data_IF_026700592900
#
_entry.id   IF_026700592900
#
_cell.length_a   1.000
_cell.length_b   1.000
_cell.length_c   1.000
_cell.angle_alpha   90.00
_cell.angle_beta   90.00
_cell.angle_gamma   90.00
#
_symmetry.space_group_name_H-M   'P 1'
#
loop_
_entity.id
_entity.type
_entity.pdbx_description
1 polymer ?
#
# COMPACT_ATOMS: atom_id res chain seq x y z
N UNK A 1 -16.32 -24.46 6.91
CA UNK A 1 -17.81 -24.10 7.33
C UNK A 1 -18.00 -23.14 5.94
N UNK A 2 -18.98 -23.97 5.50
CA UNK A 2 -19.46 -23.56 3.86
C UNK A 2 -20.55 -22.51 4.24
N UNK A 3 -20.74 -21.90 3.37
CA UNK A 3 -22.33 -20.76 3.28
C UNK A 3 -22.17 -20.21 2.06
N UNK A 4 -23.78 -20.72 1.30
CA UNK A 4 -23.93 -20.63 0.27
C UNK A 4 -24.39 -18.95 -0.19
N UNK A 5 -24.30 -18.61 -1.09
CA UNK A 5 -24.64 -16.92 -1.19
C UNK A 5 -26.05 -17.38 -2.28
N UNK A 6 -27.13 -16.68 -2.25
CA UNK A 6 -28.59 -16.87 -3.40
C UNK A 6 -28.17 -15.79 -4.02
N UNK A 7 -28.38 -16.48 -5.38
CA UNK A 7 -28.45 -16.00 -6.52
C UNK A 7 -30.00 -15.12 -6.95
N UNK A 8 -29.98 -13.87 -7.16
CA UNK A 8 -31.36 -13.41 -7.10
C UNK A 8 -31.43 -12.38 -8.52
N UNK A 9 -32.64 -12.67 -9.33
CA UNK A 9 -32.85 -12.28 -10.74
C UNK A 9 -33.93 -11.34 -11.48
N UNK A 10 -33.31 -10.04 -11.46
CA UNK A 10 -34.98 -9.70 -11.49
C UNK A 10 -34.97 -8.58 -13.16
N UNK A 11 -35.50 -8.62 -13.90
CA UNK A 11 -35.81 -8.48 -14.92
C UNK A 11 -36.13 -7.42 -15.84
N UNK A 12 -36.16 -6.80 -16.76
CA UNK A 12 -35.98 -5.90 -18.05
C UNK A 12 -37.88 -5.39 -17.80
N UNK A 13 -37.42 -3.99 -18.56
CA UNK A 13 -38.75 -3.69 -19.01
C UNK A 13 -38.31 -2.55 -20.22
N UNK A 14 -39.39 -2.55 -21.02
CA UNK A 14 -38.91 -1.70 -22.43
C UNK A 14 -39.17 -0.33 -22.77
N UNK A 15 -38.80 0.07 -23.82
CA UNK A 15 -38.91 1.75 -23.97
C UNK A 15 -40.61 1.53 -24.91
N UNK A 16 -40.90 2.65 -24.86
CA UNK A 16 -41.95 3.58 -26.02
C UNK A 16 -41.62 4.96 -25.96
N UNK A 17 -41.77 5.93 -26.35
CA UNK A 17 -42.33 5.57 -28.07
C UNK A 17 -42.53 6.59 -29.23
N UNK A 18 -42.29 8.21 -29.00
CA UNK A 18 -42.60 9.30 -29.78
C UNK A 18 -42.83 11.07 -29.08
N UNK A 19 -42.48 12.23 -30.16
CA UNK A 19 -42.33 12.24 -31.04
C UNK A 19 -41.72 13.65 -31.32
N UNK A 20 -41.28 14.27 -31.93
CA UNK A 20 -40.95 15.31 -32.86
C UNK A 20 -41.68 16.75 -32.49
N UNK A 21 -40.82 17.85 -32.44
CA UNK A 21 -40.66 19.09 -33.29
C UNK A 21 -40.12 20.61 -33.03
N UNK A 22 -38.93 21.03 -33.64
CA UNK A 22 -39.02 22.80 -32.71
C UNK A 22 -37.08 22.78 -32.95
N UNK A 23 -36.48 22.72 -33.87
CA UNK A 23 -35.74 24.06 -34.27
C UNK A 23 -35.34 25.29 -33.38
N UNK A 24 -33.74 25.60 -33.74
CA UNK A 24 -32.80 25.66 -32.69
C UNK A 24 -33.77 27.34 -32.19
N UNK A 25 -32.20 27.74 -30.85
CA UNK A 25 -31.56 28.53 -30.50
C UNK A 25 -30.35 28.35 -30.00
N UNK A 26 -29.37 28.82 -29.90
CA UNK A 26 -27.85 28.97 -29.51
C UNK A 26 -27.63 29.15 -28.18
N UNK A 27 -27.36 28.72 -27.55
CA UNK A 27 -26.77 28.80 -26.19
C UNK A 27 -24.86 28.44 -26.03
N UNK A 28 -24.00 29.50 -25.35
CA UNK A 28 -23.38 29.78 -25.42
C UNK A 28 -22.27 28.74 -24.62
N UNK A 29 -21.34 28.26 -25.06
CA UNK A 29 -20.19 27.43 -23.99
C UNK A 29 -18.85 27.79 -23.82
N UNK A 30 -18.39 28.93 -23.07
CA UNK A 30 -16.97 28.95 -22.49
C UNK A 30 -16.03 29.42 -23.60
N UNK A 31 -16.00 30.35 -24.08
CA UNK A 31 -14.74 30.88 -25.10
C UNK A 31 -13.48 31.22 -24.08
N UNK A 32 -12.99 31.04 -22.98
CA UNK A 32 -11.62 31.37 -22.87
C UNK A 32 -10.49 30.59 -22.83
N UNK A 33 -10.36 29.20 -23.09
CA UNK A 33 -8.95 29.18 -22.79
C UNK A 33 -8.36 28.71 -24.62
N UNK A 34 -9.68 29.04 -25.37
CA UNK A 34 -8.97 28.42 -27.11
C UNK A 34 -8.58 30.12 -27.32
N UNK A 35 -8.78 31.43 -26.80
CA UNK A 35 -8.29 32.65 -27.21
C UNK A 35 -7.19 33.01 -26.75
N UNK A 36 -6.68 32.09 -25.47
CA UNK A 36 -5.11 32.71 -24.95
C UNK A 36 -4.26 31.79 -25.80
N UNK A 37 -4.54 30.54 -26.49
CA UNK A 37 -3.58 30.06 -27.30
C UNK A 37 -3.59 30.49 -28.65
N UNK A 38 -4.64 30.87 -29.17
CA UNK A 38 -4.59 31.60 -30.60
C UNK A 38 -3.48 32.29 -30.51
N UNK A 39 -3.92 33.37 -29.30
CA UNK A 39 -3.31 34.72 -29.33
C UNK A 39 -1.74 34.39 -29.08
N UNK A 40 -0.97 33.65 -28.12
CA UNK A 40 -0.08 33.18 -28.22
C UNK A 40 0.98 32.69 -29.36
N UNK A 41 0.15 31.65 -30.37
CA UNK A 41 1.01 32.03 -31.11
C UNK A 41 0.98 32.70 -32.62
N UNK A 42 0.26 33.76 -32.62
CA UNK A 42 0.51 35.16 -33.15
C UNK A 42 1.51 36.21 -32.95
N UNK A 43 2.19 35.91 -31.83
CA UNK A 43 3.40 36.42 -31.78
C UNK A 43 4.55 35.96 -31.70
N UNK A 44 4.49 34.66 -32.17
CA UNK A 44 6.20 33.97 -32.83
C UNK A 44 6.60 34.30 -33.87
N UNK A 45 5.99 35.38 -34.24
CA UNK A 45 6.24 36.13 -35.90
C UNK A 45 8.04 37.00 -35.55
N UNK A 46 7.96 37.76 -34.76
CA UNK A 46 8.67 38.85 -33.75
C UNK A 46 10.15 38.42 -32.85
N UNK A 47 10.16 37.24 -33.09
CA UNK A 47 11.01 36.87 -32.11
C UNK A 47 12.47 35.96 -32.04
N UNK A 48 13.92 36.24 -31.56
CA UNK A 48 14.88 35.97 -32.07
C UNK A 48 14.72 34.64 -31.88
N UNK A 49 15.60 34.03 -32.89
CA UNK A 49 15.92 32.27 -32.90
C UNK A 49 16.79 31.81 -31.99
N UNK A 50 17.43 32.86 -31.30
CA UNK A 50 18.02 32.64 -29.81
C UNK A 50 16.79 31.84 -28.81
N UNK A 51 16.37 32.73 -28.55
CA UNK A 51 14.87 32.49 -27.25
C UNK A 51 14.22 31.35 -27.92
N UNK A 52 13.31 31.24 -29.27
CA UNK A 52 13.16 29.84 -29.68
C UNK A 52 13.73 28.63 -29.64
N UNK A 53 15.32 28.80 -29.19
CA UNK A 53 16.08 27.73 -29.17
C UNK A 53 16.12 27.66 -27.53
N UNK A 54 16.25 28.53 -26.82
CA UNK A 54 16.15 28.28 -25.39
C UNK A 54 15.06 27.85 -24.93
N UNK A 55 13.63 28.25 -25.46
CA UNK A 55 12.59 27.83 -25.29
C UNK A 55 12.30 26.24 -25.49
N UNK A 56 12.50 25.59 -26.72
CA UNK A 56 12.98 24.29 -27.11
C UNK A 56 14.03 23.20 -25.65
N UNK A 57 15.18 24.46 -25.50
CA UNK A 57 16.14 24.15 -24.39
C UNK A 57 15.44 24.10 -23.11
N UNK A 58 14.50 24.38 -22.66
CA UNK A 58 13.87 24.88 -21.81
C UNK A 58 13.02 23.33 -21.70
N UNK A 59 11.99 23.25 -22.48
CA UNK A 59 11.14 21.84 -22.68
C UNK A 59 11.90 20.93 -22.86
N UNK A 60 12.73 20.38 -23.15
CA UNK A 60 13.79 19.52 -22.92
C UNK A 60 14.27 19.36 -21.65
N UNK A 61 14.58 20.14 -20.59
CA UNK A 61 14.99 20.15 -19.32
C UNK A 61 13.65 20.30 -18.35
N UNK A 62 12.78 20.19 -18.91
CA UNK A 62 11.39 19.74 -18.49
C UNK A 62 11.55 18.31 -18.33
N UNK A 63 12.46 17.55 -17.74
CA UNK A 63 12.71 15.96 -18.33
C UNK A 63 11.57 15.81 -17.16
N UNK A 64 11.04 14.20 -17.99
CA UNK A 64 9.93 14.03 -16.76
C UNK A 64 10.77 13.31 -15.56
N UNK A 65 10.42 13.71 -14.78
CA UNK A 65 11.09 13.23 -13.50
C UNK A 65 10.01 11.63 -13.36
N UNK A 66 10.69 11.24 -13.87
CA UNK A 66 10.18 10.06 -13.60
C UNK A 66 11.15 10.01 -11.89
N UNK A 67 9.82 9.56 -11.17
CA UNK A 67 9.93 9.68 -9.89
C UNK A 67 10.57 8.02 -9.50
N UNK A 68 11.63 7.75 -9.69
CA UNK A 68 12.07 6.12 -9.68
C UNK A 68 11.96 6.26 -7.90
N UNK A 69 11.53 5.10 -7.71
CA UNK A 69 11.01 4.31 -6.45
C UNK A 69 11.59 4.80 -5.17
N UNK A 70 11.06 5.79 -4.65
CA UNK A 70 11.91 5.79 -3.10
C UNK A 70 11.69 4.44 -2.59
N UNK A 71 12.48 3.59 -2.32
CA UNK A 71 12.74 2.22 -2.74
C UNK A 71 11.46 1.47 -1.82
N UNK A 72 11.84 -0.33 -2.77
CA UNK A 72 10.69 -0.91 -1.50
C UNK A 72 11.44 -1.48 -0.41
N UNK A 73 10.29 -1.59 0.62
CA UNK A 73 10.92 -1.92 2.08
C UNK A 73 11.12 -3.49 2.07
N UNK A 74 11.09 -4.16 3.37
CA UNK A 74 11.02 -5.31 3.64
C UNK A 74 10.57 -5.27 4.87
N UNK A 75 9.42 -6.21 5.55
CA UNK A 75 9.24 -6.46 6.89
C UNK A 75 10.64 -7.23 7.79
N UNK A 76 10.70 -6.81 8.63
CA UNK A 76 11.57 -7.48 9.71
C UNK A 76 11.27 -8.13 10.58
N UNK A 77 10.43 -9.82 10.27
CA UNK A 77 9.95 -10.56 11.03
C UNK A 77 11.02 -11.13 12.16
N UNK A 78 10.41 -11.23 13.71
CA UNK A 78 10.94 -12.13 14.47
C UNK A 78 10.65 -13.08 15.24
N UNK A 79 9.56 -13.38 14.90
CA UNK A 79 9.03 -14.84 15.43
C UNK A 79 9.99 -15.85 15.25
N UNK A 80 11.07 -16.27 15.70
CA UNK A 80 12.26 -16.81 14.69
C UNK A 80 13.28 -16.97 16.45
N UNK A 81 13.64 -17.95 16.47
CA UNK A 81 14.91 -19.24 17.39
C UNK A 81 16.37 -18.63 16.79
N UNK A 82 16.08 -18.37 15.92
CA UNK A 82 17.83 -18.75 15.03
C UNK A 82 18.11 -17.59 14.07
N UNK A 83 17.56 -16.24 13.86
CA UNK A 83 17.46 -14.98 13.96
C UNK A 83 18.66 -13.93 13.63
N UNK A 84 19.69 -13.73 12.94
CA UNK A 84 20.90 -13.26 13.28
C UNK A 84 20.36 -11.70 13.98
N UNK A 85 21.33 -11.61 14.84
CA UNK A 85 21.57 -10.40 15.50
C UNK A 85 21.01 -8.68 14.31
N UNK A 86 20.48 -7.84 15.13
CA UNK A 86 20.04 -6.93 14.74
C UNK A 86 21.28 -6.45 13.27
N UNK A 87 22.24 -5.88 13.98
CA UNK A 87 23.19 -5.36 13.38
C UNK A 87 23.88 -6.14 11.87
N UNK A 88 23.68 -7.68 11.82
CA UNK A 88 24.02 -8.02 10.82
C UNK A 88 22.91 -8.15 9.69
N UNK A 89 21.60 -7.77 10.41
CA UNK A 89 20.31 -7.77 9.42
C UNK A 89 20.50 -6.34 8.97
N UNK A 90 20.38 -5.34 9.68
CA UNK A 90 20.47 -3.66 9.21
C UNK A 90 22.09 -3.83 7.82
N UNK A 91 22.74 -4.15 8.24
CA UNK A 91 23.96 -4.63 7.37
C UNK A 91 23.35 -4.93 6.10
N UNK A 92 22.38 -6.88 6.54
CA UNK A 92 22.08 -7.20 4.79
C UNK A 92 21.04 -6.50 4.12
N UNK A 93 20.07 -5.89 4.93
CA UNK A 93 19.40 -4.44 4.47
C UNK A 93 19.94 -3.92 3.32
N UNK A 94 21.54 -2.89 3.81
CA UNK A 94 21.65 -1.96 2.72
C UNK A 94 22.84 -2.58 1.77
N UNK A 95 22.83 -3.77 1.94
CA UNK A 95 23.71 -4.91 0.75
C UNK A 95 23.09 -5.29 0.28
N UNK A 96 21.51 -5.71 0.40
CA UNK A 96 20.61 -5.88 -0.47
C UNK A 96 19.55 -4.59 -1.54
N UNK A 97 20.35 -3.39 -1.32
CA UNK A 97 20.00 -2.26 -1.47
C UNK A 97 18.26 -2.14 -0.81
N UNK A 98 17.59 -2.51 -0.49
CA UNK A 98 16.19 -2.44 0.65
C UNK A 98 16.71 -1.04 1.17
N UNK A 99 15.82 -0.04 1.39
CA UNK A 99 15.61 1.07 1.59
C UNK A 99 14.86 1.63 2.67
N UNK A 100 14.14 1.08 3.17
CA UNK A 100 12.88 1.05 4.15
C UNK A 100 12.67 -0.53 5.11
N UNK A 101 12.01 -0.12 6.66
CA UNK A 101 12.11 -1.46 7.32
C UNK A 101 11.20 -1.57 8.24
N UNK A 102 9.87 -2.46 7.98
CA UNK A 102 8.70 -2.61 8.76
C UNK A 102 8.79 -3.23 9.81
N UNK A 103 8.95 -2.91 11.41
CA UNK A 103 9.07 -3.57 12.35
C UNK A 103 7.53 -3.34 13.06
N UNK A 104 7.46 -4.96 13.60
CA UNK A 104 6.02 -4.91 13.86
C UNK A 104 5.94 -5.06 15.72
N UNK A 105 6.78 -4.50 16.28
CA UNK A 105 6.83 -3.83 17.58
C UNK A 105 7.78 -3.62 17.82
N UNK A 106 7.75 -2.35 19.37
CA UNK A 106 9.23 -1.82 19.29
C UNK A 106 9.94 -2.31 19.93
N UNK A 107 11.65 -2.67 19.17
CA UNK A 107 12.63 -3.49 19.78
C UNK A 107 13.62 -2.21 19.85
N UNK A 108 13.81 -2.00 21.13
CA UNK A 108 15.55 -1.17 21.41
C UNK A 108 16.57 -1.52 20.76
N UNK A 109 16.85 -2.72 20.65
CA UNK A 109 18.22 -3.40 20.43
C UNK A 109 18.17 -2.89 18.49
N UNK A 110 17.01 -3.45 18.44
CA UNK A 110 16.61 -3.10 16.62
C UNK A 110 16.80 -1.79 16.42
N UNK A 111 16.16 -1.10 16.94
CA UNK A 111 16.30 0.71 17.17
C UNK A 111 17.61 1.41 17.23
N UNK A 112 18.50 0.51 18.23
CA UNK A 112 19.55 0.77 18.22
C UNK A 112 20.60 0.78 17.38
N UNK A 113 20.37 -0.49 16.50
CA UNK A 113 21.33 -1.35 15.34
C UNK A 113 20.64 -0.38 13.86
N UNK A 114 19.32 0.33 13.43
CA UNK A 114 19.05 1.40 12.84
C UNK A 114 19.77 2.51 12.88
N UNK A 115 20.51 3.22 14.49
CA UNK A 115 20.83 4.73 14.22
C UNK A 115 22.31 4.63 12.85
N UNK A 116 21.82 5.63 12.25
CA UNK A 116 22.82 6.20 11.19
C UNK A 116 22.63 5.47 9.84
N UNK A 117 21.23 4.29 10.04
CA UNK A 117 21.42 3.22 8.85
C UNK A 117 20.93 4.17 7.49
N UNK A 118 20.57 5.17 7.47
CA UNK A 118 19.45 5.81 6.39
C UNK A 118 18.19 5.21 6.34
N UNK A 119 17.80 3.53 6.84
CA UNK A 119 16.82 3.01 6.34
C UNK A 119 15.83 4.24 7.42
N UNK A 120 14.45 3.89 6.18
CA UNK A 120 13.17 4.56 6.82
C UNK A 120 12.08 3.56 7.06
N UNK A 121 11.84 3.58 8.35
CA UNK A 121 11.31 3.13 9.88
C UNK A 121 10.21 3.11 9.88
N UNK A 122 9.44 2.01 9.71
CA UNK A 122 7.72 1.75 9.95
C UNK A 122 7.59 1.29 11.40
N UNK A 123 7.34 1.84 12.39
CA UNK A 123 7.32 0.80 13.87
C UNK A 123 5.68 0.75 14.70
N UNK A 124 5.68 -0.52 14.49
CA UNK A 124 4.27 -1.32 14.82
C UNK A 124 4.19 -1.26 16.29
N UNK A 125 3.12 -0.83 16.79
CA UNK A 125 2.74 -0.98 18.26
C UNK A 125 2.71 -2.58 18.32
N UNK A 126 2.67 -3.14 19.74
CA UNK A 126 2.02 -4.53 20.12
C UNK A 126 0.35 -4.08 19.96
N UNK A 127 -0.01 -5.33 19.23
CA UNK A 127 -1.47 -5.11 19.64
C UNK A 127 -2.30 -5.25 21.46
N UNK A 128 -1.49 -5.73 21.91
CA UNK A 128 -1.78 -5.87 23.05
C UNK A 128 -1.68 -4.93 24.02
N UNK A 129 -0.80 -3.85 23.34
CA UNK A 129 -1.00 -2.57 24.26
C UNK A 129 -2.25 -1.67 23.58
N UNK A 130 -2.86 -1.76 22.52
CA UNK A 130 -3.80 -0.53 22.15
C UNK A 130 -4.93 -0.50 23.17
N UNK A 131 -5.27 -1.22 23.57
CA UNK A 131 -6.75 -0.64 24.77
C UNK A 131 -6.13 0.11 25.83
N UNK A 132 -4.70 -0.19 26.42
CA UNK A 132 -3.78 1.09 26.86
C UNK A 132 -3.72 2.08 26.47
N UNK A 133 -3.11 2.08 25.48
CA UNK A 133 -2.94 3.34 24.57
C UNK A 133 -3.84 4.05 23.97
N UNK A 134 -5.03 3.45 23.89
CA UNK A 134 -6.32 4.42 23.79
C UNK A 134 -7.08 5.01 24.83
N UNK A 135 -6.70 4.23 26.17
CA UNK A 135 -7.56 4.71 27.39
C UNK A 135 -6.84 6.03 28.22
N UNK A 136 -5.21 5.73 28.33
CA UNK A 136 -3.97 5.99 29.24
C UNK A 136 -3.04 7.01 28.18
N UNK A 137 -3.12 8.46 27.99
CA UNK A 137 -2.40 8.94 27.43
C UNK A 137 -1.15 9.25 28.28
N UNK A 138 -0.81 8.88 29.37
CA UNK A 138 0.19 9.22 30.01
C UNK A 138 0.93 7.68 29.96
N UNK A 139 0.89 6.85 29.27
CA UNK A 139 1.41 5.25 28.54
C UNK A 139 1.54 5.81 27.36
N UNK A 140 0.99 6.29 26.78
CA UNK A 140 1.17 6.60 25.03
C UNK A 140 2.41 7.64 25.36
N UNK A 141 2.18 8.93 25.80
CA UNK A 141 3.82 9.59 26.19
C UNK A 141 4.61 8.63 26.48
N UNK A 142 4.51 7.65 27.58
CA UNK A 142 5.70 6.78 27.81
C UNK A 142 6.45 5.86 26.91
N UNK A 143 5.54 5.66 26.15
CA UNK A 143 5.62 4.62 24.45
C UNK A 143 6.58 5.45 24.04
N UNK A 144 5.75 6.60 23.59
CA UNK A 144 7.15 7.88 22.61
C UNK A 144 8.40 7.78 23.17
N UNK A 145 8.60 8.22 24.45
CA UNK A 145 9.19 8.21 25.47
C UNK A 145 10.44 7.25 25.39
N UNK A 146 9.94 5.79 25.60
CA UNK A 146 10.75 5.12 25.08
C UNK A 146 11.32 4.43 24.13
N UNK A 147 10.61 4.28 22.74
CA UNK A 147 10.89 3.93 21.59
C UNK A 147 11.06 5.06 20.45
N UNK A 148 10.62 5.94 20.53
CA UNK A 148 11.04 7.24 19.37
C UNK A 148 11.81 7.63 19.77
N UNK A 149 11.57 9.11 21.15
CA UNK A 149 12.65 10.31 21.40
C UNK A 149 14.05 9.68 21.49
N UNK A 150 14.14 8.59 22.44
CA UNK A 150 15.59 8.57 22.17
C UNK A 150 16.34 8.11 20.98
N UNK A 151 15.65 8.06 19.87
CA UNK A 151 16.57 7.40 18.58
C UNK A 151 16.24 8.52 17.36
N UNK A 152 15.01 9.22 17.92
CA UNK A 152 14.37 10.75 16.91
C UNK A 152 16.11 11.27 16.43
N UNK A 153 16.24 11.55 15.12
CA UNK A 153 17.24 12.59 14.52
C UNK A 153 18.13 11.28 14.13
N UNK A 154 18.28 10.33 14.42
CA UNK A 154 19.55 9.13 14.38
C UNK A 154 18.53 8.08 14.02
N UNK A 155 17.51 7.69 13.55
CA UNK A 155 16.72 6.70 12.75
C UNK A 155 15.36 7.60 11.72
N UNK A 156 15.15 7.26 10.78
CA UNK A 156 14.51 7.73 10.42
C UNK A 156 12.74 7.50 10.30
N UNK A 157 12.19 7.27 11.34
CA UNK A 157 11.13 6.84 10.98
C UNK A 157 10.34 7.83 9.80
N UNK A 158 9.32 6.82 9.22
CA UNK A 158 8.66 7.08 8.18
C UNK A 158 6.66 7.34 8.66
N UNK A 159 6.59 6.29 9.61
CA UNK A 159 5.20 5.81 10.28
C UNK A 159 5.59 5.18 11.43
N UNK A 160 4.57 5.73 12.72
CA UNK A 160 4.28 4.99 13.94
C UNK A 160 2.83 4.30 13.85
N UNK A 161 2.51 3.06 13.25
CA UNK A 161 1.81 2.36 13.09
C UNK A 161 0.76 1.36 14.30
N UNK A 162 -0.35 2.43 14.82
CA UNK A 162 -1.53 1.74 15.93
C UNK A 162 -1.57 0.48 15.60
N UNK A 163 -1.31 -0.82 15.94
CA UNK A 163 -1.78 -2.08 15.73
C UNK A 163 -1.89 -2.69 14.42
N UNK A 164 -1.90 -3.75 14.16
CA UNK A 164 -1.97 -4.58 13.42
C UNK A 164 -2.81 -5.65 12.62
N UNK A 165 -3.74 -5.55 11.56
CA UNK A 165 -4.89 -6.50 11.40
C UNK A 165 -5.99 -6.39 12.15
N UNK A 166 -6.08 -5.59 13.57
CA UNK A 166 -6.77 -5.81 14.74
C UNK A 166 -8.74 -5.46 13.91
N UNK A 167 -9.13 -4.50 13.10
CA UNK A 167 -10.02 -4.54 12.71
C UNK A 167 -10.57 -5.47 11.79
N UNK A 168 -11.54 -6.23 12.02
CA UNK A 168 -12.88 -5.98 12.79
C UNK A 168 -13.07 -6.54 13.63
N UNK A 169 -12.07 -7.27 14.70
CA UNK A 169 -12.06 -7.93 15.99
C UNK A 169 -11.64 -6.81 17.08
N UNK A 170 -12.04 -7.51 18.47
CA UNK A 170 -12.63 -7.01 19.82
C UNK A 170 -11.53 -5.82 20.09
N UNK A 171 -10.63 -5.89 19.59
CA UNK A 171 -9.89 -4.33 19.84
C UNK A 171 -10.10 -3.51 19.15
N UNK A 172 -10.73 -3.54 17.87
CA UNK A 172 -10.98 -2.53 16.83
C UNK A 172 -11.63 -1.44 17.17
N UNK A 173 -11.94 -0.98 18.35
CA UNK A 173 -12.50 0.06 18.87
C UNK A 173 -11.51 0.94 19.98
N UNK A 174 -10.31 0.55 19.80
CA UNK A 174 -8.73 0.94 20.69
C UNK A 174 -8.39 1.47 20.06
N UNK A 175 -8.50 1.22 18.67
CA UNK A 175 -7.19 1.69 17.13
C UNK A 175 -7.21 3.12 17.14
N UNK A 176 -8.65 3.68 16.84
CA UNK A 176 -8.62 5.47 16.59
C UNK A 176 -8.22 6.11 17.63
N UNK A 177 -8.61 5.83 19.30
CA UNK A 177 -8.16 6.49 20.02
C UNK A 177 -6.52 6.62 20.75
N UNK A 178 -5.68 5.29 20.58
CA UNK A 178 -4.39 4.64 20.39
C UNK A 178 -3.82 5.45 19.42
N UNK A 179 -3.96 5.99 17.90
CA UNK A 179 -3.65 6.71 17.11
C UNK A 179 -3.72 8.15 17.47
N UNK A 180 -4.84 8.64 18.08
CA UNK A 180 -4.61 10.40 18.58
C UNK A 180 -3.64 10.42 20.31
N UNK A 181 -3.88 9.66 20.83
CA UNK A 181 -3.00 9.59 22.17
C UNK A 181 -1.37 9.59 21.64
N UNK A 182 -1.07 8.70 20.56
CA UNK A 182 0.29 8.64 19.94
C UNK A 182 0.75 9.59 19.56
N UNK A 183 -0.39 10.02 18.35
CA UNK A 183 0.23 11.46 17.61
C UNK A 183 0.20 12.77 18.59
N UNK A 184 -0.48 12.87 19.58
CA UNK A 184 -0.54 14.08 20.79
C UNK A 184 0.63 13.99 21.53
N UNK A 185 1.25 12.71 21.46
CA UNK A 185 2.24 12.39 22.50
C UNK A 185 3.62 12.93 21.78
N UNK A 186 3.59 12.08 20.26
CA UNK A 186 4.89 12.36 19.52
C UNK A 186 5.11 14.00 19.28
N UNK A 187 3.81 14.66 19.00
CA UNK A 187 3.44 16.44 19.06
C UNK A 187 3.78 17.11 20.15
N UNK A 188 3.44 16.69 21.60
CA UNK A 188 4.44 17.05 22.70
C UNK A 188 5.33 16.44 23.23
N UNK A 189 6.05 15.73 22.21
CA UNK A 189 7.48 15.79 22.51
C UNK A 189 8.88 16.20 21.55
N UNK A 190 7.58 17.09 20.62
CA UNK A 190 8.16 17.90 19.29
C UNK A 190 8.59 17.18 18.00
N UNK A 191 8.05 15.85 18.10
CA UNK A 191 8.25 14.94 17.13
C UNK A 191 7.08 15.15 15.77
N UNK A 192 7.52 15.39 14.37
CA UNK A 192 6.76 15.40 13.25
C UNK A 192 6.24 13.96 12.78
N UNK A 193 6.46 12.89 13.47
CA UNK A 193 6.37 11.61 12.52
C UNK A 193 4.85 11.33 12.62
N UNK A 194 4.53 10.92 11.61
CA UNK A 194 3.02 10.39 10.73
C UNK A 194 2.52 9.19 12.04
N UNK A 195 1.21 9.33 11.86
CA UNK A 195 0.53 8.11 12.88
C UNK A 195 -0.67 7.52 12.05
N UNK A 196 -0.13 6.42 11.98
CA UNK A 196 -1.34 5.21 10.87
C UNK A 196 -2.11 4.16 11.72
N UNK A 197 -2.67 2.87 10.97
CA UNK A 197 -3.06 2.02 11.67
C UNK A 197 -2.75 0.87 9.95
N UNK A 198 -2.63 -0.38 10.05
CA UNK A 198 -2.63 -1.22 9.21
C UNK A 198 -3.68 -2.50 9.48
N UNK A 199 -4.22 -2.43 8.63
CA UNK A 199 -5.57 -3.41 8.16
C UNK A 199 -5.19 -4.75 7.03
N UNK A 200 -5.81 -5.44 7.49
CA UNK A 200 -6.23 -6.61 6.06
C UNK A 200 -6.79 -6.60 5.04
N UNK A 201 -7.03 -6.81 3.95
CA UNK A 201 -8.22 -6.80 2.96
C UNK A 201 -9.58 -7.58 3.99
N UNK A 202 -9.30 -8.61 4.74
CA UNK A 202 -10.35 -9.05 4.97
C UNK A 202 -11.76 -8.00 5.79
N UNK A 203 -10.94 -6.31 5.87
CA UNK A 203 -12.14 -5.63 6.45
C UNK A 203 -12.50 -5.22 4.95
N UNK A 204 -12.49 -5.76 3.92
CA UNK A 204 -13.86 -5.42 2.51
C UNK A 204 -14.97 -6.76 2.08
N UNK A 205 -16.11 -6.21 2.50
CA UNK A 205 -17.19 -7.02 2.15
C UNK A 205 -17.62 -6.91 1.12
N UNK A 206 -17.08 -6.13 -0.21
CA UNK A 206 -16.80 -6.24 -1.66
C UNK A 206 -15.45 -6.35 -2.50
N UNK A 207 -15.37 -6.80 -3.09
CA UNK A 207 -14.08 -6.45 -3.65
C UNK A 207 -13.96 -6.78 -5.18
N UNK A 208 -14.92 -7.42 -5.76
CA UNK A 208 -14.82 -7.77 -7.23
C UNK A 208 -16.68 -7.08 -7.83
N UNK A 209 -16.08 -6.54 -8.66
CA UNK A 209 -15.23 -5.87 -9.69
C UNK A 209 -14.67 -4.68 -8.84
N UNK A 210 -13.48 -4.19 -9.18
CA UNK A 210 -12.37 -3.57 -7.69
C UNK A 210 -13.27 -2.00 -7.75
N UNK A 211 -14.25 -1.38 -8.95
CA UNK A 211 -15.29 -0.58 -8.82
C UNK A 211 -16.13 -0.57 -7.18
N UNK A 212 -16.47 -1.95 -7.49
CA UNK A 212 -17.81 -2.35 -6.08
C UNK A 212 -16.51 -2.68 -5.05
N UNK A 213 -15.56 -2.59 -4.82
CA UNK A 213 -14.82 -2.11 -3.26
C UNK A 213 -15.42 -1.04 -2.25
N UNK A 214 -15.74 -2.24 -0.94
CA UNK A 214 -16.18 -1.61 -0.06
C UNK A 214 -15.56 -2.28 1.23
N UNK A 215 -15.80 -1.46 2.23
CA UNK A 215 -15.74 -2.27 3.48
C UNK A 215 -17.16 -2.85 4.01
N UNK A 216 -16.42 -4.00 4.56
CA UNK A 216 -17.60 -4.72 5.28
C UNK A 216 -18.99 -4.04 6.32
N UNK A 217 -19.69 -4.25 7.20
CA UNK A 217 -20.48 -3.90 7.77
C UNK A 217 -19.89 -3.60 8.55
N UNK A 218 -19.44 -5.03 9.41
CA UNK A 218 -18.16 -5.24 10.15
C UNK A 218 -17.28 -4.20 10.45
N UNK A 219 -16.33 -4.02 9.37
CA UNK A 219 -15.36 -3.02 9.94
C UNK A 219 -15.70 -1.51 9.24
N UNK A 220 -16.82 -1.18 8.68
CA UNK A 220 -16.91 0.35 8.22
C UNK A 220 -17.36 1.38 9.26
N UNK A 221 -18.32 0.85 10.28
CA UNK A 221 -18.02 1.73 11.83
C UNK A 221 -16.68 2.45 12.55
N UNK A 222 -15.81 1.14 12.45
CA UNK A 222 -14.48 1.17 12.94
C UNK A 222 -13.57 2.29 11.95
N UNK A 223 -13.53 1.84 10.42
CA UNK A 223 -12.56 2.44 9.39
C UNK A 223 -12.71 3.73 8.96
N UNK A 224 -14.43 3.92 9.21
CA UNK A 224 -14.73 5.36 8.49
C UNK A 224 -13.98 6.38 9.34
N UNK A 225 -14.18 6.59 10.36
CA UNK A 225 -13.58 7.50 11.56
C UNK A 225 -12.18 7.62 11.30
N UNK A 226 -11.32 6.10 11.21
CA UNK A 226 -9.64 6.41 10.93
C UNK A 226 -9.71 7.29 9.67
N UNK A 227 -10.32 6.21 8.56
CA UNK A 227 -10.37 7.45 7.39
C UNK A 227 -10.53 8.67 7.29
N UNK A 228 -11.35 9.09 7.98
CA UNK A 228 -11.33 10.88 8.33
C UNK A 228 -10.62 11.42 8.87
N UNK A 229 -9.42 10.42 9.95
CA UNK A 229 -8.81 10.86 10.57
C UNK A 229 -6.96 11.25 9.72
N UNK A 230 -6.59 10.07 9.01
CA UNK A 230 -6.19 10.01 8.38
C UNK A 230 -6.43 11.00 6.96
N UNK A 231 -7.17 11.31 6.25
CA UNK A 231 -7.31 12.43 5.37
C UNK A 231 -7.50 13.71 5.90
N UNK A 232 -7.31 13.89 7.30
CA UNK A 232 -7.38 15.20 8.12
C UNK A 232 -5.81 15.52 8.13
N UNK A 233 -5.12 14.47 8.20
CA UNK A 233 -3.35 14.65 8.13
C UNK A 233 -2.52 14.57 6.76
N UNK A 234 -3.27 14.05 5.73
CA UNK A 234 -2.51 14.10 4.65
C UNK A 234 -1.52 12.20 5.16
N UNK A 235 -1.50 11.72 5.90
CA UNK A 235 -0.73 10.07 6.39
C UNK A 235 -1.59 8.93 5.73
N UNK A 236 -1.07 8.49 5.45
CA UNK A 236 -1.95 7.47 4.00
C UNK A 236 -2.20 5.90 5.28
N UNK A 237 -3.17 5.43 4.56
CA UNK A 237 -3.76 3.96 5.34
C UNK A 237 -2.81 2.90 4.83
N UNK A 238 -1.87 2.06 5.96
CA UNK A 238 -1.42 0.84 5.63
C UNK A 238 -2.12 -0.41 5.59
N UNK A 239 -2.34 -1.12 4.45
CA UNK A 239 -3.02 -2.44 3.64
C UNK A 239 -1.58 -3.58 3.69
N UNK A 240 -2.25 -4.64 4.26
CA UNK A 240 -1.52 -5.49 4.41
C UNK A 240 -2.27 -6.57 2.84
N UNK A 241 -1.41 -6.63 1.21
CA UNK A 241 -2.09 -7.21 0.27
C UNK A 241 -1.85 -8.47 0.10
N UNK A 242 -2.52 -9.95 -0.23
CA UNK A 242 -1.44 -11.24 -0.49
C UNK A 242 -2.74 -11.55 -1.29
N UNK A 243 -2.49 -11.78 -3.00
CA UNK A 243 -2.58 -12.47 -3.81
C UNK A 243 -2.63 -13.81 -3.52
N UNK A 244 -1.30 -14.29 -2.94
CA UNK A 244 -0.98 -15.65 -2.69
C UNK A 244 -2.35 -16.25 -2.16
N UNK A 245 -3.43 -15.49 -0.78
CA UNK A 245 -4.37 -16.18 -0.27
C UNK A 245 -5.62 -16.47 -0.74
N UNK A 246 -5.90 -15.46 -2.01
CA UNK A 246 -6.69 -15.84 -3.13
C UNK A 246 -6.47 -17.00 -3.72
N UNK A 247 -5.40 -17.13 -4.58
CA UNK A 247 -4.86 -18.00 -5.33
C UNK A 247 -4.88 -18.80 -4.55
N UNK A 248 -4.37 -19.35 -3.30
CA UNK A 248 -4.45 -20.61 -2.50
C UNK A 248 -5.65 -21.23 -2.25
N UNK A 249 -6.49 -20.44 -1.73
CA UNK A 249 -7.84 -21.07 -1.58
C UNK A 249 -8.84 -21.39 -2.41
N UNK A 250 -8.72 -21.09 -3.46
CA UNK A 250 -9.24 -21.46 -5.03
C UNK A 250 -8.08 -21.41 -6.16
N UNK A 251 -7.37 -22.31 -6.87
CA UNK A 251 -6.40 -22.55 -7.34
C UNK A 251 -6.97 -22.81 -9.09
N UNK A 252 -8.50 -23.08 -9.24
CA UNK A 252 -9.72 -23.36 -9.57
C UNK A 252 -10.24 -22.75 -10.52
N UNK A 253 -9.85 -21.59 -10.27
CA UNK A 253 -11.04 -20.28 -10.45
C UNK A 253 -10.18 -19.51 -10.56
N UNK A 254 -8.86 -19.20 -9.93
CA UNK A 254 -7.96 -18.04 -10.03
C UNK A 254 -6.38 -18.70 -10.81
N UNK A 255 -6.34 -17.96 -11.66
CA UNK A 255 -5.19 -18.31 -12.61
C UNK A 255 -4.29 -17.84 -11.59
N UNK A 256 -2.72 -18.60 -11.61
CA UNK A 256 -1.65 -18.20 -11.17
C UNK A 256 -1.13 -17.16 -11.68
N UNK A 257 -0.83 -17.23 -12.98
CA UNK A 257 -0.18 -16.09 -14.01
C UNK A 257 -0.98 -14.55 -13.20
N UNK A 258 -2.16 -14.26 -12.90
CA UNK A 258 -2.54 -13.58 -12.50
C UNK A 258 -2.73 -13.45 -10.97
N UNK A 259 -2.02 -13.75 -9.95
CA UNK A 259 -1.93 -13.71 -9.09
C UNK A 259 -0.44 -13.81 -8.81
N UNK A 260 0.31 -14.11 -9.84
CA UNK A 260 1.84 -13.54 -10.20
C UNK A 260 2.37 -12.61 -10.43
N UNK A 261 1.28 -11.65 -10.72
CA UNK A 261 1.81 -10.37 -11.24
C UNK A 261 2.59 -11.08 -12.42
N UNK A 262 2.33 -11.87 -13.25
CA UNK A 262 3.46 -11.86 -14.79
C UNK A 262 2.96 -11.06 -15.75
N UNK A 263 4.02 -10.85 -16.81
CA UNK A 263 4.06 -9.65 -17.55
C UNK A 263 3.00 -9.87 -18.81
N UNK A 264 3.15 -11.50 -18.91
CA UNK A 264 2.79 -11.99 -20.19
C UNK A 264 0.57 -12.11 -19.63
N UNK A 265 0.38 -11.88 -18.83
CA UNK A 265 -0.64 -12.52 -18.30
C UNK A 265 -1.88 -11.60 -19.10
N UNK A 266 -2.96 -12.58 -19.93
CA UNK A 266 -3.75 -12.00 -20.42
C UNK A 266 -4.56 -11.06 -19.56
N UNK A 267 -5.87 -9.77 -20.36
CA UNK A 267 -6.94 -9.16 -19.60
C UNK A 267 -7.52 -10.54 -18.68
N UNK A 268 -7.81 -10.07 -17.41
CA UNK A 268 -7.77 -10.98 -16.27
C UNK A 268 -9.46 -10.61 -15.99
N UNK A 269 -9.78 -9.08 -15.71
CA UNK A 269 -10.63 -8.49 -15.24
C UNK A 269 -11.04 -7.04 -16.38
N UNK A 270 -12.05 -6.98 -16.35
CA UNK A 270 -12.37 -5.33 -17.16
C UNK A 270 -13.62 -5.16 -16.47
N UNK A 271 -13.06 -3.71 -15.80
CA UNK A 271 -14.25 -3.10 -14.74
C UNK A 271 -14.08 -1.62 -15.25
N UNK A 272 -15.42 -0.89 -15.74
CA UNK A 272 -15.51 0.31 -15.78
C UNK A 272 -15.27 1.07 -16.94
N UNK A 273 -14.31 0.35 -17.69
CA UNK A 273 -13.09 0.94 -18.80
C UNK A 273 -11.85 0.35 -18.65
N UNK A 274 -11.70 0.16 -17.56
CA UNK A 274 -10.12 0.12 -16.97
C UNK A 274 -9.81 -1.75 -17.00
N UNK A 275 -8.60 -1.98 -17.03
CA UNK A 275 -8.32 -3.70 -17.14
C UNK A 275 -7.09 -4.04 -16.28
N UNK A 276 -7.60 -5.32 -15.88
CA UNK A 276 -6.42 -5.84 -15.04
C UNK A 276 -5.88 -7.49 -14.97
N UNK A 277 -5.14 -6.43 -15.50
CA UNK A 277 -3.79 -8.13 -15.71
C UNK A 277 -3.22 -8.65 -14.49
N UNK A 278 -2.83 -8.52 -13.47
CA UNK A 278 -2.86 -8.78 -11.70
C UNK A 278 -3.88 -8.49 -11.31
N UNK A 279 -3.61 -9.73 -10.29
CA UNK A 279 -4.81 -9.86 -8.72
C UNK A 279 -4.08 -8.15 -8.01
N UNK A 280 -2.99 -7.70 -8.14
CA UNK A 280 -2.54 -7.41 -6.71
C UNK A 280 -3.01 -5.46 -7.20
N UNK A 281 -2.80 -5.27 -8.52
CA UNK A 281 -3.57 -4.08 -8.61
C UNK A 281 -5.52 -4.14 -8.39
N UNK A 282 -6.01 -5.17 -8.88
CA UNK A 282 -7.58 -5.31 -8.48
C UNK A 282 -7.86 -5.00 -6.91
N UNK A 283 -6.88 -6.00 -5.88
CA UNK A 283 -7.19 -5.79 -4.86
C UNK A 283 -7.21 -4.42 -4.06
N UNK A 284 -5.92 -3.48 -4.85
CA UNK A 284 -5.49 -2.43 -4.66
C UNK A 284 -6.40 -1.28 -5.12
N UNK A 285 -7.03 -1.21 -6.15
CA UNK A 285 -7.98 -0.42 -6.81
C UNK A 285 -9.83 -0.94 -6.29
N UNK A 286 -9.68 -2.18 -5.22
CA UNK A 286 -10.97 -2.04 -4.96
C UNK A 286 -10.92 -1.31 -2.96
N UNK A 287 -9.66 -1.39 -2.60
CA UNK A 287 -9.09 -0.59 -1.33
C UNK A 287 -9.26 0.45 -1.09
N UNK A 288 -8.75 1.24 -2.81
CA UNK A 288 -9.25 2.65 -2.93
C UNK A 288 -10.52 2.77 -3.43
N UNK A 289 -11.17 2.35 -4.06
CA UNK A 289 -12.95 2.05 -4.03
C UNK A 289 -13.79 2.15 -2.29
N UNK A 290 -13.21 1.69 -1.94
CA UNK A 290 -13.88 1.53 -0.34
C UNK A 290 -12.96 2.67 0.55
N UNK A 291 -12.35 3.03 0.13
CA UNK A 291 -11.78 4.52 0.78
C UNK A 291 -12.67 5.26 0.52
N UNK A 292 -12.77 5.73 -0.70
CA UNK A 292 -13.79 6.68 -1.78
C UNK A 292 -15.06 6.55 -1.22
N UNK A 293 -15.52 5.67 -0.92
CA UNK A 293 -17.03 5.40 -0.20
C UNK A 293 -16.72 5.99 1.19
N UNK A 294 -16.10 5.71 1.80
CA UNK A 294 -15.77 5.99 2.92
C UNK A 294 -15.27 7.07 3.12
N UNK A 295 -15.55 8.31 2.60
CA UNK A 295 -15.50 9.73 2.18
C UNK A 295 -13.82 9.76 2.39
N UNK A 296 -12.87 8.95 2.07
CA UNK A 296 -10.74 8.85 1.82
C UNK A 296 -10.78 9.52 0.77
N UNK A 297 -11.61 10.43 -0.17
CA UNK A 297 -11.21 10.71 -0.96
C UNK A 297 -9.87 11.77 -1.73
N UNK A 298 -8.56 11.14 -1.85
CA UNK A 298 -7.88 10.90 -2.24
C UNK A 298 -6.27 10.64 -1.22
N UNK A 299 -7.57 9.70 0.02
CA UNK A 299 -6.36 9.28 0.82
C UNK A 299 -5.28 8.21 0.15
N UNK A 300 -4.25 8.38 0.66
CA UNK A 300 -3.53 7.64 0.40
C UNK A 300 -3.08 5.98 0.74
N UNK A 301 -3.03 4.84 0.35
CA UNK A 301 -2.20 3.23 0.82
C UNK A 301 -0.29 3.34 0.47
N UNK A 302 -0.50 2.62 1.49
CA UNK A 302 0.74 2.15 1.16
C UNK A 302 0.80 0.19 1.99
N UNK A 303 1.16 -0.33 0.97
CA UNK A 303 1.32 -1.66 0.95
C UNK A 303 2.15 -1.95 1.93
N UNK A 304 1.87 -2.20 3.18
CA UNK A 304 2.39 -2.52 4.34
C UNK A 304 3.14 -3.78 4.77
N UNK A 305 2.23 -4.79 3.94
CA UNK A 305 3.08 -5.93 3.59
C UNK A 305 2.37 -6.61 2.43
N UNK A 306 3.23 -7.56 1.89
CA UNK A 306 2.79 -8.56 0.41
C UNK A 306 3.79 -9.63 0.64
N UNK A 307 3.58 -10.38 -0.11
CA UNK A 307 4.31 -11.98 -0.49
C UNK A 307 3.97 -13.23 -0.52
N UNK A 308 5.18 -13.58 -1.30
CA UNK A 308 4.44 -15.21 -1.70
C UNK A 308 5.62 -16.39 -1.13
N UNK A 309 4.92 -17.41 -0.21
CA UNK A 309 5.57 -18.06 0.19
C UNK A 309 6.11 -19.16 -0.49
N UNK A 310 7.86 -19.60 -0.18
CA UNK A 310 8.73 -20.25 -1.19
C UNK A 310 8.74 -21.77 -0.68
N UNK A 311 7.42 -22.52 0.01
CA UNK A 311 7.71 -23.72 0.63
C UNK A 311 6.23 -24.01 1.33
N UNK A 312 6.06 -25.10 2.33
CA UNK A 312 5.62 -25.07 3.32
C UNK A 312 3.72 -25.74 2.87
N UNK A 313 3.51 -26.29 1.49
CA UNK A 313 2.62 -27.14 1.52
C UNK A 313 1.37 -26.43 0.75
N UNK A 314 1.56 -25.11 0.73
CA UNK A 314 0.16 -24.64 0.14
C UNK A 314 0.02 -24.33 -1.56
N UNK A 315 -0.91 -24.60 -1.78
CA UNK A 315 -0.88 -24.19 -3.53
C UNK A 315 -0.45 -23.73 -3.66
N UNK A 316 0.52 -23.55 -4.97
CA UNK A 316 1.46 -22.88 -5.80
C UNK A 316 2.51 -22.03 -4.66
N UNK A 317 2.67 -22.49 -3.54
CA UNK A 317 3.91 -22.47 -2.45
C UNK A 317 5.14 -23.32 -2.98
N UNK A 318 6.32 -22.17 -3.77
CA UNK A 318 7.66 -22.67 -4.36
C UNK A 318 8.58 -21.93 -4.84
N UNK A 319 10.10 -21.99 -4.57
CA UNK A 319 10.77 -20.99 -4.60
C UNK A 319 10.37 -20.17 -6.06
N UNK A 320 10.26 -21.01 -7.11
CA UNK A 320 10.11 -20.38 -8.08
C UNK A 320 9.06 -19.00 -8.44
N UNK A 321 7.91 -19.03 -7.59
CA UNK A 321 6.91 -19.02 -7.49
C UNK A 321 7.21 -17.62 -6.54
N UNK A 322 7.67 -17.59 -5.56
CA UNK A 322 7.98 -16.97 -4.49
C UNK A 322 9.17 -15.59 -5.42
N UNK A 323 9.64 -16.28 -6.51
CA UNK A 323 11.20 -15.42 -7.07
C UNK A 323 10.19 -14.39 -7.85
N UNK A 324 9.13 -14.83 -8.70
CA UNK A 324 8.57 -14.94 -9.69
C UNK A 324 7.40 -13.56 -9.32
N UNK A 325 6.76 -13.78 -8.18
CA UNK A 325 6.01 -12.66 -6.98
C UNK A 325 7.27 -11.40 -7.15
N UNK A 326 8.04 -11.77 -5.60
CA UNK A 326 8.31 -10.53 -5.83
C UNK A 326 9.49 -9.85 -6.52
N UNK A 327 9.98 -10.43 -7.36
CA UNK A 327 10.88 -9.43 -8.84
C UNK A 327 9.65 -9.09 -9.60
N UNK A 328 8.29 -9.43 -10.00
CA UNK A 328 7.73 -9.03 -10.45
C UNK A 328 6.87 -7.72 -9.95
N UNK A 329 6.54 -7.97 -8.90
CA UNK A 329 6.22 -6.54 -7.57
C UNK A 329 7.32 -5.48 -7.44
N UNK A 330 8.08 -5.73 -7.63
CA UNK A 330 9.87 -4.86 -7.48
C UNK A 330 9.37 -3.98 -8.88
N UNK A 331 9.40 -4.54 -10.27
CA UNK A 331 9.38 -3.82 -11.56
C UNK A 331 8.28 -3.14 -11.76
N UNK A 332 6.96 -3.98 -10.78
CA UNK A 332 5.70 -3.07 -11.16
C UNK A 332 5.10 -1.92 -10.09
N UNK A 333 5.47 -1.74 -8.55
CA UNK A 333 4.89 -0.56 -7.82
C UNK A 333 5.09 0.79 -8.25
N UNK A 334 6.23 0.92 -9.30
CA UNK A 334 6.54 2.10 -9.58
C UNK A 334 5.84 2.88 -10.67
N UNK A 335 4.83 2.07 -10.95
CA UNK A 335 3.65 2.03 -12.34
C UNK A 335 2.89 3.01 -11.44
N UNK A 336 1.79 2.47 -10.17
CA UNK A 336 0.55 2.67 -10.08
C UNK A 336 -0.34 1.93 -10.65
N UNK A 337 -1.40 1.87 -10.11
CA UNK A 337 -2.71 0.95 -11.04
C UNK A 337 -3.41 1.50 -11.69
N UNK A 338 -3.99 0.48 -12.43
CA UNK A 338 -5.39 1.05 -13.59
C UNK A 338 -6.06 2.06 -13.29
N UNK A 339 -6.44 2.42 -11.93
CA UNK A 339 -6.99 3.53 -11.87
C UNK A 339 -6.64 4.86 -11.08
N UNK A 340 -5.02 4.28 -10.57
CA UNK A 340 -4.52 5.59 -10.41
C UNK A 340 -3.14 5.63 -11.17
N UNK A 341 -2.87 5.35 -12.32
CA UNK A 341 -1.85 5.55 -13.15
C UNK A 341 -0.35 6.27 -13.10
N UNK A 342 0.82 6.19 -12.89
CA UNK A 342 1.68 6.94 -13.22
C UNK A 342 2.20 6.89 -11.45
N UNK A 343 1.70 6.53 -10.51
CA UNK A 343 1.49 6.76 -9.02
C UNK A 343 2.72 6.02 -8.35
N UNK A 344 3.42 5.59 -8.00
CA UNK A 344 4.30 4.94 -7.30
C UNK A 344 3.95 4.31 -6.16
N UNK A 345 3.56 3.15 -5.74
CA UNK A 345 3.23 2.55 -4.67
C UNK A 345 4.32 2.19 -3.43
N UNK A 346 4.13 3.18 -2.33
CA UNK A 346 4.95 2.70 -1.42
C UNK A 346 4.20 1.25 -0.97
N UNK A 347 5.48 0.09 -0.61
CA UNK A 347 4.98 -1.30 -0.76
C UNK A 347 6.41 -2.10 0.56
N UNK A 348 6.36 -3.02 1.37
CA UNK A 348 7.11 -4.05 1.77
C UNK A 348 6.50 -4.75 1.89
N UNK A 349 7.72 -5.92 0.90
CA UNK A 349 7.66 -7.58 1.07
C UNK A 349 7.47 -8.10 2.23
N UNK A 350 6.47 -9.02 2.71
CA UNK A 350 7.02 -9.67 3.67
C UNK A 350 7.28 -11.38 3.33
N UNK A 351 8.75 -11.98 3.93
CA UNK A 351 9.46 -10.84 5.32
C UNK A 351 10.85 -10.73 4.92
N UNK A 352 11.60 -10.68 5.67
CA UNK A 352 13.10 -10.82 5.92
C UNK A 352 13.53 -12.40 5.53
N UNK A 353 12.94 -13.13 6.71
CA UNK A 353 13.61 -14.36 7.05
C UNK A 353 12.03 -15.10 7.00
N UNK A 354 13.10 -16.50 6.68
CA UNK A 354 11.92 -17.61 7.25
C UNK A 354 11.77 -17.81 8.87
N UNK A 355 10.64 -17.74 9.51
CA UNK A 355 10.54 -17.28 10.58
C UNK A 355 9.52 -18.83 11.31
N UNK A 356 10.96 -19.39 12.17
CA UNK A 356 10.44 -20.83 12.60
C UNK A 356 9.52 -21.08 13.43
N UNK A 357 9.04 -20.18 14.78
CA UNK A 357 7.84 -20.52 15.59
C UNK A 357 6.56 -19.65 15.26
N UNK A 358 6.72 -19.69 13.88
CA UNK A 358 5.14 -19.24 13.20
C UNK A 358 4.34 -21.05 12.66
N UNK A 359 3.30 -20.45 13.00
CA UNK A 359 2.45 -22.04 12.80
C UNK A 359 3.14 -22.66 11.43
N UNK A 360 3.12 -24.33 11.67
CA UNK A 360 3.92 -25.01 10.34
C UNK A 360 3.07 -24.63 8.99
N UNK A 361 3.95 -24.93 8.10
CA UNK A 361 3.40 -24.89 6.98
C UNK A 361 3.84 -23.66 6.31
N UNK A 362 3.17 -22.71 5.27
CA UNK A 362 2.84 -21.76 4.69
C UNK A 362 3.90 -20.37 5.13
N UNK A 363 2.97 -20.41 6.10
CA UNK A 363 3.47 -19.61 7.34
C UNK A 363 4.86 -19.55 7.74
N UNK A 364 6.17 -20.69 7.70
CA UNK A 364 7.33 -20.75 8.11
C UNK A 364 7.76 -20.35 6.62
N UNK A 365 7.89 -20.02 5.78
CA UNK A 365 8.53 -20.01 4.53
C UNK A 365 7.99 -18.56 3.61
N UNK A 366 7.53 -17.25 4.13
CA UNK A 366 8.00 -16.03 3.38
C UNK A 366 9.26 -15.47 3.25
N UNK A 367 10.25 -15.85 3.77
CA UNK A 367 11.46 -15.15 3.66
C UNK A 367 12.18 -14.83 2.84
N UNK A 368 12.91 -13.95 2.29
CA UNK A 368 13.79 -13.86 1.31
C UNK A 368 14.84 -14.34 1.80
N UNK A 369 15.65 -14.70 3.03
CA UNK A 369 16.36 -15.38 3.13
C UNK A 369 16.14 -16.09 4.19
N UNK A 370 17.46 -17.13 4.18
CA UNK A 370 17.17 -18.33 5.38
C UNK A 370 17.92 -17.58 6.73
N UNK A 371 17.88 -17.99 7.75
CA UNK A 371 18.23 -17.63 9.29
C UNK A 371 19.53 -17.25 9.24
N UNK A 372 20.47 -18.28 8.49
CA UNK A 372 21.77 -17.98 8.30
C UNK A 372 22.20 -17.19 7.72
N UNK A 373 21.56 -16.16 6.81
CA UNK A 373 21.69 -15.31 5.89
C UNK A 373 22.26 -15.35 4.52
N UNK A 374 21.72 -16.77 3.83
CA UNK A 374 21.76 -17.08 2.36
C UNK A 374 20.33 -16.85 2.17
N UNK A 375 20.63 -16.26 0.73
CA UNK A 375 19.44 -16.21 0.44
C UNK A 375 18.69 -17.51 -0.52
N UNK A 376 17.39 -17.32 -0.43
CA UNK A 376 16.15 -18.55 -0.41
C UNK A 376 15.79 -18.10 -2.00
N UNK A 377 15.72 -17.39 -2.37
CA UNK A 377 15.82 -16.56 -3.29
C UNK A 377 16.04 -15.22 -4.11
N UNK A 378 17.18 -15.24 -5.40
CA UNK A 378 17.15 -13.64 -5.55
C UNK A 378 15.88 -12.51 -5.73
N UNK A 379 15.84 -12.02 -5.52
CA UNK A 379 15.32 -10.24 -6.02
C UNK A 379 15.93 -9.33 -5.91
N UNK A 380 15.68 -8.85 -7.62
CA UNK A 380 16.58 -7.31 -7.68
C UNK A 380 15.92 -5.86 -7.14
N UNK A 381 16.13 -5.97 -6.02
CA UNK A 381 15.91 -4.22 -5.27
C UNK A 381 15.83 -3.16 -6.36
N UNK A 382 17.02 -3.62 -7.25
CA UNK A 382 17.31 -2.05 -8.25
C UNK A 382 16.72 -1.98 -9.63
N UNK A 383 15.44 -2.72 -9.70
CA UNK A 383 15.13 -2.60 -11.24
C UNK A 383 14.00 -2.35 -11.71
#
# INVERSE_FOLDING_TARGET
MSIDLPINRIKDRRRTGGGRRGVGKEIQFSDSFCYLCCRALQKIGEMDAVLVTAAIFGLLLCGCSVSGVEGIGVNYGMIGNNLPSPDKVIALYRASNITDIRLFHPDTTVLAALRGSGLGVVLGTLNEDLARLATDASFAASWVQSYVQPFAGAVRFRYINAGNEVIPGDEAASVLPAMRNLQSALRAAGLGVPVTTVVATSVLGSSYPPSQGAFSEAALPTVAPIVSFLASSGTPLLVNVYPYFAYSADPSSVRLDYALLSPSTSAAVTDGGVTYTNMFDAILDAVYAALEKAGGQGLEVVVSETGWPSGGGGAGASVENAAAYSNNLVRHVGRGTPRRPGKAVETYIFAMFNENQKPEGVEQNFGLFHPDMSAVYHVDFSA
#
